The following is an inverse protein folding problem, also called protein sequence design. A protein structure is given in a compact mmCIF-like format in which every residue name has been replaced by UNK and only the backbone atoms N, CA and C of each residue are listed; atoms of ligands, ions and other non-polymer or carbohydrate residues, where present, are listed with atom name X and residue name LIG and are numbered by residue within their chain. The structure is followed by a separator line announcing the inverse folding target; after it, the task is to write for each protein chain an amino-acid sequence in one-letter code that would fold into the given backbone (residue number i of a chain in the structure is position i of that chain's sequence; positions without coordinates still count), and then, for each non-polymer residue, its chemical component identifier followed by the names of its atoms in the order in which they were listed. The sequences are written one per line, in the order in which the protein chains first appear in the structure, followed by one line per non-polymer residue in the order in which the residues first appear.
data_IF_739442501067
#
_entry.id   IF_739442501067
#
_cell.length_a   1.000
_cell.length_b   1.000
_cell.length_c   1.000
_cell.angle_alpha   90.00
_cell.angle_beta   90.00
_cell.angle_gamma   90.00
#
_symmetry.space_group_name_H-M   'P 1'
#
loop_
_entity.id
_entity.type
_entity.pdbx_description
1 polymer ?
#
# COMPACT_ATOMS: atom_id res chain seq x y z
N UNK A 1 -11.17 12.93 24.34
CA UNK A 1 -11.89 13.71 23.05
C UNK A 1 -13.05 13.02 22.78
N UNK A 2 -13.80 13.92 22.98
CA UNK A 2 -15.51 14.01 22.45
C UNK A 2 -15.50 13.01 21.20
N UNK A 3 -16.67 12.24 21.43
CA UNK A 3 -16.96 10.89 20.42
C UNK A 3 -16.69 11.68 18.76
N UNK A 4 -17.66 12.90 18.93
CA UNK A 4 -17.41 13.65 17.96
C UNK A 4 -16.64 14.43 16.96
N UNK A 5 -15.74 14.72 17.88
CA UNK A 5 -14.10 15.32 18.09
C UNK A 5 -13.70 14.33 17.06
N UNK A 6 -13.30 12.65 17.73
CA UNK A 6 -12.39 11.49 17.73
C UNK A 6 -12.81 11.33 15.95
N UNK A 7 -14.24 10.55 16.07
CA UNK A 7 -14.48 10.92 14.12
C UNK A 7 -14.49 11.86 13.40
N UNK A 8 -14.58 12.91 13.42
CA UNK A 8 -14.04 13.78 12.95
C UNK A 8 -13.04 14.16 11.95
N UNK A 9 -11.84 13.71 13.11
CA UNK A 9 -10.48 13.25 13.21
C UNK A 9 -10.30 12.37 12.01
N UNK A 10 -10.94 11.75 11.98
CA UNK A 10 -10.58 10.48 11.00
C UNK A 10 -11.37 11.00 9.68
N UNK A 11 -12.21 11.59 9.83
CA UNK A 11 -12.68 12.21 8.45
C UNK A 11 -11.89 13.20 7.80
N UNK A 12 -11.01 14.07 8.61
CA UNK A 12 -10.31 15.14 8.14
C UNK A 12 -8.71 14.16 8.11
N UNK A 13 -8.52 13.13 8.73
CA UNK A 13 -7.67 12.27 8.28
C UNK A 13 -7.25 11.11 6.80
N UNK A 14 -8.32 10.47 6.79
CA UNK A 14 -9.12 9.62 5.61
C UNK A 14 -9.62 9.96 4.84
N UNK A 15 -10.71 10.80 4.93
CA UNK A 15 -12.03 10.88 4.34
C UNK A 15 -13.04 9.98 4.44
N UNK A 16 -12.59 9.24 5.37
CA UNK A 16 -14.12 8.43 5.80
C UNK A 16 -14.15 8.17 7.93
N UNK A 17 -15.34 7.52 8.26
CA UNK A 17 -15.42 7.53 10.08
C UNK A 17 -14.26 5.92 9.77
N UNK A 18 -14.43 6.18 11.16
CA UNK A 18 -13.05 5.38 11.72
C UNK A 18 -13.71 3.66 11.48
N UNK A 19 -15.09 3.47 11.41
CA UNK A 19 -15.38 2.06 12.01
C UNK A 19 -15.51 1.67 10.57
N UNK A 20 -16.01 2.14 9.60
CA UNK A 20 -15.49 1.73 7.87
C UNK A 20 -14.07 1.44 7.57
N UNK A 21 -13.48 2.17 8.33
CA UNK A 21 -12.05 2.35 7.44
C UNK A 21 -11.32 0.71 8.53
N UNK A 22 -11.31 0.81 9.67
CA UNK A 22 -11.22 -0.39 10.40
C UNK A 22 -11.48 -1.71 10.30
N UNK A 23 -12.31 -1.87 9.65
CA UNK A 23 -13.43 -2.81 9.16
C UNK A 23 -12.29 -3.55 7.85
N UNK A 24 -12.26 -2.72 7.12
CA UNK A 24 -11.61 -2.69 5.64
C UNK A 24 -9.95 -3.16 5.89
N UNK A 25 -9.24 -2.35 6.65
CA UNK A 25 -8.10 -3.11 7.21
C UNK A 25 -8.18 -4.29 7.92
N UNK A 26 -8.59 -4.70 9.12
CA UNK A 26 -9.28 -5.94 9.45
C UNK A 26 -9.42 -7.02 8.33
N UNK A 27 -10.09 -6.65 7.40
CA UNK A 27 -10.39 -7.54 6.67
C UNK A 27 -9.48 -7.78 5.66
N UNK A 28 -8.59 -6.63 5.24
CA UNK A 28 -6.81 -7.46 3.86
C UNK A 28 -5.95 -7.88 5.03
N UNK A 29 -5.77 -7.59 6.42
CA UNK A 29 -5.37 -8.16 7.31
C UNK A 29 -5.65 -10.09 7.01
N UNK A 30 -7.16 -10.25 7.74
CA UNK A 30 -7.32 -11.50 7.28
C UNK A 30 -7.10 -12.02 6.29
N UNK A 31 -7.70 -11.74 4.91
CA UNK A 31 -7.22 -12.14 3.74
C UNK A 31 -5.85 -12.79 3.38
N UNK A 32 -4.98 -11.93 3.86
CA UNK A 32 -3.34 -12.34 3.94
C UNK A 32 -3.34 -13.04 4.66
N UNK A 33 -3.73 -13.42 5.88
CA UNK A 33 -3.37 -14.99 6.65
C UNK A 33 -4.16 -15.84 6.23
N UNK A 34 -5.43 -15.60 5.42
CA UNK A 34 -6.03 -17.11 4.69
C UNK A 34 -5.93 -17.52 3.28
N UNK A 35 -4.83 -15.75 2.79
CA UNK A 35 -4.03 -16.73 1.07
C UNK A 35 -5.25 -16.35 0.14
N UNK A 36 -6.44 -15.56 0.36
CA UNK A 36 -7.06 -14.82 -0.74
C UNK A 36 -6.99 -13.75 -1.18
N UNK A 37 -6.55 -14.01 -2.80
CA UNK A 37 -5.95 -12.80 -3.77
C UNK A 37 -6.44 -11.58 -4.27
N UNK A 38 -6.04 -10.46 -4.35
CA UNK A 38 -7.41 -9.74 -5.02
C UNK A 38 -7.61 -10.18 -6.05
N UNK A 39 -7.17 -10.89 -6.68
CA UNK A 39 -7.28 -11.72 -8.36
C UNK A 39 -8.76 -12.67 -7.65
N UNK A 40 -8.68 -13.28 -6.42
CA UNK A 40 -10.12 -13.66 -6.03
C UNK A 40 -11.07 -13.01 -5.71
N UNK A 41 -11.25 -11.68 -5.31
CA UNK A 41 -12.08 -10.73 -5.62
C UNK A 41 -13.06 -10.40 -7.51
N UNK A 42 -11.77 -10.52 -8.40
CA UNK A 42 -11.97 -10.60 -9.60
C UNK A 42 -12.96 -11.63 -10.61
N UNK A 43 -12.36 -13.21 -9.48
CA UNK A 43 -12.66 -14.58 -9.15
C UNK A 43 -14.19 -14.67 -9.22
N UNK A 44 -14.35 -14.21 -7.76
CA UNK A 44 -15.55 -14.46 -6.86
C UNK A 44 -16.44 -13.55 -7.48
N UNK A 45 -16.23 -12.23 -8.07
CA UNK A 45 -17.11 -11.66 -8.81
C UNK A 45 -17.11 -12.17 -10.59
N UNK A 46 -16.31 -12.84 -10.97
CA UNK A 46 -16.51 -13.35 -12.48
C UNK A 46 -16.85 -15.35 -11.95
N UNK A 47 -17.92 -15.54 -10.77
CA UNK A 47 -18.32 -16.35 -10.61
C UNK A 47 -17.88 -17.88 -10.06
N UNK A 48 -15.98 -17.73 -10.17
CA UNK A 48 -15.43 -18.90 -9.80
C UNK A 48 -15.22 -19.68 -8.44
N UNK A 49 -15.34 -18.99 -7.63
CA UNK A 49 -15.04 -19.50 -6.03
C UNK A 49 -15.59 -20.71 -5.82
N UNK A 50 -14.75 -21.45 -5.24
CA UNK A 50 -15.30 -22.87 -4.70
C UNK A 50 -16.29 -22.43 -3.50
N UNK A 51 -17.63 -23.28 -3.61
CA UNK A 51 -18.59 -23.19 -2.60
C UNK A 51 -17.96 -23.51 -1.75
N UNK A 52 -17.06 -24.32 -0.72
CA UNK A 52 -16.89 -24.51 0.15
C UNK A 52 -16.18 -23.59 1.36
N UNK A 53 -14.93 -22.71 -0.11
CA UNK A 53 -14.19 -21.60 0.53
C UNK A 53 -15.35 -20.39 0.87
N UNK A 54 -16.09 -20.50 -0.23
CA UNK A 54 -17.07 -19.34 0.29
C UNK A 54 -17.82 -19.68 1.61
N UNK A 55 -18.18 -20.77 1.89
CA UNK A 55 -19.04 -21.18 2.98
C UNK A 55 -18.07 -20.50 4.25
N UNK A 56 -16.40 -20.72 4.02
CA UNK A 56 -15.58 -20.85 5.42
C UNK A 56 -15.38 -19.45 5.37
N UNK A 57 -14.88 -18.75 4.49
CA UNK A 57 -15.72 -16.79 4.75
C UNK A 57 -16.66 -16.50 5.37
N UNK A 58 -17.75 -16.87 4.65
CA UNK A 58 -19.01 -16.28 5.10
C UNK A 58 -19.33 -16.63 6.58
N UNK A 59 -18.89 -18.17 6.73
CA UNK A 59 -19.27 -18.54 8.19
C UNK A 59 -18.02 -18.17 9.55
N UNK A 60 -16.90 -18.25 9.21
CA UNK A 60 -15.78 -18.51 10.20
C UNK A 60 -14.66 -16.69 9.87
N UNK A 61 -14.28 -16.65 8.52
CA UNK A 61 -13.29 -14.94 8.28
C UNK A 61 -14.02 -14.18 8.69
N UNK A 62 -15.11 -13.77 7.67
CA UNK A 62 -15.90 -12.36 7.80
C UNK A 62 -15.95 -12.25 9.28
N UNK A 63 -17.00 -12.83 9.68
CA UNK A 63 -17.08 -13.07 11.40
C UNK A 63 -15.94 -12.42 12.40
N UNK A 64 -14.56 -13.35 12.08
CA UNK A 64 -13.42 -13.06 13.09
C UNK A 64 -12.70 -12.08 12.32
N UNK A 65 -12.92 -11.45 11.30
CA UNK A 65 -12.44 -10.05 10.78
C UNK A 65 -13.12 -8.86 11.32
N UNK A 66 -14.35 -9.39 11.59
CA UNK A 66 -15.14 -7.93 12.41
C UNK A 66 -14.73 -8.18 13.82
N UNK A 67 -14.72 -8.87 14.67
CA UNK A 67 -14.54 -9.19 16.09
C UNK A 67 -12.52 -8.51 15.91
N UNK A 68 -12.18 -8.85 15.15
CA UNK A 68 -10.69 -8.03 14.86
C UNK A 68 -10.94 -6.62 14.59
N UNK A 69 -11.84 -5.91 13.74
CA UNK A 69 -12.08 -5.03 13.70
C UNK A 69 -12.71 -3.96 14.96
N UNK A 70 -13.55 -4.75 15.87
CA UNK A 70 -14.34 -3.91 16.82
C UNK A 70 -13.14 -4.26 17.82
N UNK A 71 -11.87 -5.22 18.14
CA UNK A 71 -11.16 -4.88 19.38
C UNK A 71 -10.27 -3.81 19.02
N UNK A 72 -9.68 -3.58 17.64
CA UNK A 72 -8.86 -2.63 17.33
C UNK A 72 -9.95 -1.48 16.76
N UNK A 73 -10.68 -0.67 16.93
CA UNK A 73 -12.29 0.47 17.15
C UNK A 73 -11.97 0.54 18.16
N UNK A 74 -12.13 -0.35 19.17
CA UNK A 74 -12.25 -0.20 21.10
C UNK A 74 -10.76 0.18 21.52
N UNK A 75 -9.77 -0.39 20.77
CA UNK A 75 -8.10 -0.02 21.42
C UNK A 75 -8.17 1.39 20.73
N UNK A 76 -8.28 1.28 19.41
CA UNK A 76 -8.32 2.95 18.89
C UNK A 76 -8.83 4.15 19.92
N UNK A 77 -10.23 3.93 20.49
CA UNK A 77 -11.19 4.78 20.92
C UNK A 77 -10.73 4.69 22.58
N UNK A 78 -10.21 3.65 22.95
CA UNK A 78 -9.00 3.90 24.87
C UNK A 78 -8.06 4.35 24.41
N UNK A 79 -7.19 4.29 23.50
CA UNK A 79 -6.36 5.36 23.02
C UNK A 79 -6.68 6.60 22.70
N UNK A 80 -7.42 7.14 22.43
CA UNK A 80 -7.68 8.39 21.88
C UNK A 80 -7.25 8.66 20.73
N UNK A 81 -6.32 7.85 19.83
CA UNK A 81 -5.95 7.81 18.56
C UNK A 81 -6.32 7.29 17.73
N UNK A 82 -6.03 8.02 16.14
CA UNK A 82 -6.60 7.09 14.92
C UNK A 82 -6.77 5.88 14.70
N UNK A 83 -7.42 5.29 13.89
CA UNK A 83 -7.23 3.30 13.96
C UNK A 83 -6.18 2.81 13.40
N UNK A 84 -5.43 3.63 12.30
CA UNK A 84 -4.26 3.32 12.21
C UNK A 84 -2.81 3.39 12.62
N UNK A 85 -2.55 4.75 13.68
CA UNK A 85 -2.25 4.20 14.58
C UNK A 85 -1.91 3.60 16.28
N UNK A 86 -3.12 2.59 15.68
CA UNK A 86 -3.30 1.49 16.85
C UNK A 86 -2.47 0.38 17.11
N UNK A 87 -2.08 0.07 18.19
CA UNK A 87 -0.96 -0.94 18.37
C UNK A 87 -1.57 -2.23 18.31
N UNK A 88 -1.18 -2.75 17.67
CA UNK A 88 -1.79 -4.28 16.96
C UNK A 88 -1.82 -4.92 18.95
N UNK A 89 -0.53 -5.14 19.74
CA UNK A 89 -0.93 -5.32 21.26
C UNK A 89 -1.67 -4.85 21.94
N UNK A 90 -2.54 -3.84 21.61
CA UNK A 90 -3.61 -3.13 22.16
C UNK A 90 -4.34 -4.08 22.12
N UNK A 91 -4.80 -4.43 20.57
CA UNK A 91 -5.73 -5.38 19.65
C UNK A 91 -5.95 -6.62 21.11
N UNK A 92 -4.96 -7.12 21.36
CA UNK A 92 -4.75 -8.14 22.23
C UNK A 92 -5.44 -8.54 23.39
N UNK A 93 -5.51 -7.15 23.91
CA UNK A 93 -5.86 -6.46 25.48
C UNK A 93 -7.63 -6.95 25.10
N UNK A 94 -7.82 -6.74 24.02
CA UNK A 94 -9.32 -6.62 23.66
C UNK A 94 -9.91 -8.33 23.09
N UNK A 95 -8.94 -8.93 22.76
CA UNK A 95 -9.29 -10.34 22.35
C UNK A 95 -8.90 -11.60 23.23
N UNK A 96 -8.09 -11.05 24.44
CA UNK A 96 -7.57 -11.94 25.37
C UNK A 96 -7.18 -11.54 26.40
N UNK A 97 -7.07 -10.38 27.19
CA UNK A 97 -6.81 -9.97 28.16
C UNK A 97 -7.96 -9.67 28.88
N UNK A 98 -7.40 -8.11 29.76
CA UNK A 98 -8.34 -8.10 30.79
C UNK A 98 -9.84 -7.02 30.28
N UNK A 99 -9.42 -6.83 29.22
CA UNK A 99 -10.73 -5.91 28.21
C UNK A 99 -11.35 -7.30 27.70
N UNK A 100 -11.56 -8.35 27.12
CA UNK A 100 -12.29 -8.99 26.70
C UNK A 100 -13.63 -8.89 27.02
N UNK A 101 -14.00 -9.17 28.52
CA UNK A 101 -15.35 -9.11 28.97
C UNK A 101 -16.22 -7.88 28.38
N UNK A 102 -15.33 -6.56 28.08
CA UNK A 102 -15.93 -5.82 27.50
C UNK A 102 -16.23 -5.66 25.95
N UNK A 103 -15.83 -6.28 25.42
CA UNK A 103 -15.38 -6.02 23.91
C UNK A 103 -16.52 -5.97 23.16
N UNK A 104 -18.05 -6.52 23.49
CA UNK A 104 -18.97 -6.69 22.82
C UNK A 104 -20.23 -5.51 24.25
N UNK A 105 -19.40 -4.47 24.79
CA UNK A 105 -20.32 -3.56 25.50
C UNK A 105 -20.72 -2.54 24.93
N UNK A 106 -21.77 -2.31 24.72
CA UNK A 106 -22.68 -1.09 23.79
C UNK A 106 -21.90 0.37 24.13
N UNK A 107 -21.52 1.32 23.00
CA UNK A 107 -22.39 1.26 21.95
C UNK A 107 -21.42 0.33 21.47
N UNK A 108 -22.16 -0.67 20.13
CA UNK A 108 -21.63 -1.45 19.07
C UNK A 108 -22.04 -0.42 17.55
N UNK A 109 -20.55 -0.63 16.98
CA UNK A 109 -21.00 -0.04 15.85
C UNK A 109 -21.68 -1.07 15.00
N UNK A 110 -22.03 -0.26 13.45
CA UNK A 110 -23.64 -0.73 13.05
C UNK A 110 -22.75 -2.22 12.08
N UNK A 111 -23.51 -3.00 12.11
CA UNK A 111 -22.75 -4.51 11.05
C UNK A 111 -23.68 -4.82 9.80
N UNK A 112 -23.19 -3.81 8.91
CA UNK A 112 -23.02 -4.22 6.80
C UNK A 112 -23.29 -5.56 6.58
N UNK A 113 -22.72 -6.58 6.87
CA UNK A 113 -22.73 -7.67 6.31
C UNK A 113 -23.60 -8.56 6.44
N UNK A 114 -23.69 -9.88 5.95
CA UNK A 114 -24.58 -10.96 6.39
C UNK A 114 -24.10 -11.68 7.54
N UNK A 115 -24.85 -11.00 8.93
CA UNK A 115 -24.52 -11.74 9.92
C UNK A 115 -25.31 -10.44 11.01
N UNK A 116 -24.90 -10.44 11.99
CA UNK A 116 -25.06 -9.50 13.52
C UNK A 116 -24.05 -9.61 14.41
N UNK A 117 -24.23 -8.94 15.39
CA UNK A 117 -23.48 -9.25 16.92
C UNK A 117 -23.86 -10.09 17.57
N UNK A 118 -25.27 -10.43 17.52
CA UNK A 118 -25.81 -11.17 18.63
C UNK A 118 -25.11 -13.04 17.98
N UNK A 119 -25.40 -13.00 16.85
CA UNK A 119 -24.77 -14.23 15.84
C UNK A 119 -23.28 -14.32 16.36
N UNK A 120 -22.06 -13.39 16.31
CA UNK A 120 -20.97 -13.49 16.54
C UNK A 120 -20.77 -13.50 18.38
N UNK A 121 -21.70 -13.12 19.05
CA UNK A 121 -21.65 -13.57 20.44
C UNK A 121 -21.55 -14.41 20.61
N UNK A 122 -23.14 -15.00 20.33
CA UNK A 122 -23.01 -16.53 20.24
C UNK A 122 -21.90 -17.95 19.82
N UNK A 123 -20.97 -17.35 19.26
CA UNK A 123 -19.96 -17.81 18.72
C UNK A 123 -18.38 -17.24 19.23
N UNK A 124 -18.07 -16.43 20.28
CA UNK A 124 -17.36 -15.39 20.72
C UNK A 124 -16.27 -15.63 20.64
N UNK A 125 -15.91 -17.08 21.49
CA UNK A 125 -15.18 -17.65 21.97
C UNK A 125 -13.70 -18.21 20.28
N UNK A 126 -14.63 -19.33 19.86
CA UNK A 126 -13.84 -19.30 18.76
C UNK A 126 -13.73 -18.11 17.08
N UNK A 127 -14.90 -17.31 17.26
CA UNK A 127 -14.20 -16.13 16.43
C UNK A 127 -13.05 -15.23 17.19
N UNK A 128 -12.86 -14.87 18.68
CA UNK A 128 -12.36 -14.42 19.56
C UNK A 128 -10.58 -14.67 18.98
N UNK A 129 -10.75 -16.24 19.65
CA UNK A 129 -9.75 -17.38 19.19
C UNK A 129 -8.95 -17.27 17.20
N UNK A 130 -9.84 -17.33 16.97
CA UNK A 130 -9.31 -16.89 15.15
C UNK A 130 -8.75 -15.78 14.60
N UNK A 131 -9.81 -14.06 15.39
CA UNK A 131 -9.28 -13.11 15.41
C UNK A 131 -7.79 -12.64 15.84
N UNK A 132 -7.38 -13.16 17.29
CA UNK A 132 -6.06 -13.63 17.71
C UNK A 132 -5.32 -14.07 16.53
N UNK A 133 -5.77 -15.36 16.26
CA UNK A 133 -4.92 -15.66 14.94
C UNK A 133 -4.16 -15.11 13.75
N UNK A 134 -5.00 -14.56 13.38
CA UNK A 134 -4.89 -13.48 12.24
C UNK A 134 -3.64 -12.36 13.04
N UNK A 135 -4.15 -11.21 14.02
CA UNK A 135 -3.28 -10.88 14.73
C UNK A 135 -1.79 -11.32 15.16
N UNK A 136 -1.33 -12.62 15.67
CA UNK A 136 0.20 -13.34 15.77
C UNK A 136 0.09 -13.44 14.35
N UNK A 137 -0.23 -13.87 14.06
CA UNK A 137 0.56 -14.00 12.05
C UNK A 137 0.82 -12.90 12.05
N UNK A 138 0.50 -11.62 12.34
CA UNK A 138 0.89 -10.39 11.40
C UNK A 138 2.06 -9.60 12.18
N UNK A 139 1.86 -9.87 13.43
CA UNK A 139 2.85 -9.48 14.71
C UNK A 139 4.22 -10.51 14.20
N UNK A 140 4.33 -11.91 13.48
CA UNK A 140 5.70 -12.35 13.61
C UNK A 140 6.02 -11.97 12.15
N UNK A 141 5.51 -11.95 10.76
CA UNK A 141 5.13 -11.22 10.04
C UNK A 141 5.99 -10.17 9.74
N UNK A 142 5.57 -9.52 10.85
CA UNK A 142 6.28 -7.50 10.77
C UNK A 142 7.84 -8.04 11.69
N UNK A 143 8.13 -8.95 12.62
CA UNK A 143 9.07 -9.36 13.02
C UNK A 143 10.27 -9.37 11.91
N UNK A 144 9.82 -10.88 11.16
CA UNK A 144 10.60 -11.28 9.98
C UNK A 144 10.51 -9.92 9.02
N UNK A 145 9.86 -9.33 8.72
CA UNK A 145 10.10 -8.39 7.58
C UNK A 145 11.16 -6.87 8.30
N UNK A 146 11.09 -6.80 9.27
CA UNK A 146 12.06 -5.69 10.05
C UNK A 146 13.24 -5.96 10.78
N UNK A 147 13.63 -7.54 10.94
CA UNK A 147 14.77 -7.86 11.27
C UNK A 147 15.59 -6.88 10.55
N UNK A 148 15.42 -6.96 9.04
CA UNK A 148 16.87 -6.51 8.29
C UNK A 148 16.80 -5.10 8.89
N UNK A 149 16.40 -4.19 8.88
CA UNK A 149 16.45 -3.02 9.36
C UNK A 149 16.77 -2.41 10.87
N UNK A 150 16.99 -3.80 11.76
CA UNK A 150 17.44 -3.41 12.82
C UNK A 150 18.96 -3.99 12.76
N UNK A 151 19.25 -5.03 12.21
CA UNK A 151 20.93 -4.90 11.80
C UNK A 151 21.63 -4.12 10.68
N UNK A 152 20.76 -2.97 10.27
CA UNK A 152 21.60 -1.63 9.69
C UNK A 152 22.00 -0.57 10.63
N UNK A 153 21.83 -0.71 12.47
CA UNK A 153 21.55 0.29 13.40
C UNK A 153 23.38 0.91 13.40
N UNK A 154 23.41 1.90 12.95
CA UNK A 154 24.20 3.08 13.39
C UNK A 154 24.41 3.44 14.67
N UNK A 155 23.93 2.85 15.24
CA UNK A 155 24.50 2.87 17.25
C UNK A 155 22.98 3.07 17.81
N UNK A 156 21.90 3.47 17.32
CA UNK A 156 20.80 3.67 18.01
C UNK A 156 20.09 2.53 18.33
N UNK A 157 19.64 2.95 20.33
CA UNK A 157 19.30 1.84 20.52
C UNK A 157 18.43 0.92 20.06
N UNK A 158 17.72 -0.46 20.28
CA UNK A 158 16.98 -1.53 19.35
C UNK A 158 15.68 -0.83 20.16
N UNK A 159 14.86 0.01 20.14
CA UNK A 159 13.55 -0.23 20.23
C UNK A 159 13.33 -0.21 18.45
N UNK A 160 12.60 -1.80 18.89
CA UNK A 160 11.66 -2.02 17.86
C UNK A 160 10.57 -0.82 17.71
N UNK A 161 9.88 -0.17 16.60
CA UNK A 161 8.75 0.95 16.28
C UNK A 161 7.59 -0.25 16.50
N UNK A 162 6.47 0.68 17.18
CA UNK A 162 5.82 -0.21 17.87
C UNK A 162 5.04 -0.61 16.10
N UNK A 163 3.82 -1.97 16.12
CA UNK A 163 3.24 -2.63 14.83
C UNK A 163 2.00 -1.38 14.88
N UNK A 164 2.16 -0.59 14.35
CA UNK A 164 0.87 0.08 13.99
C UNK A 164 -0.02 -0.52 12.45
N UNK A 165 -1.59 -0.04 13.33
CA UNK A 165 -2.04 -1.37 12.17
C UNK A 165 -2.05 -0.68 10.63
N UNK A 166 -1.82 0.57 10.43
CA UNK A 166 -1.72 1.34 9.26
C UNK A 166 -0.70 1.24 8.75
N UNK A 167 0.54 0.62 9.33
CA UNK A 167 2.02 0.47 8.83
C UNK A 167 1.43 -1.29 8.47
N UNK A 168 1.19 -1.81 9.09
CA UNK A 168 1.34 -3.40 8.93
C UNK A 168 0.10 -3.57 7.16
N UNK A 169 -0.80 -2.85 7.74
CA UNK A 169 -1.80 -2.69 6.24
C UNK A 169 -0.90 -2.08 4.79
N UNK A 170 -0.29 -1.24 5.15
CA UNK A 170 0.79 -1.05 3.71
C UNK A 170 1.94 -2.10 3.61
N UNK A 171 2.24 -2.72 4.77
CA UNK A 171 3.39 -3.85 4.47
C UNK A 171 2.52 -4.89 3.59
N UNK A 172 1.08 -4.83 4.16
CA UNK A 172 0.23 -6.12 3.46
C UNK A 172 0.11 -6.08 2.17
N UNK A 173 -0.40 -4.33 1.78
CA UNK A 173 -0.39 -4.20 0.23
C UNK A 173 0.91 -4.23 -0.73
N UNK A 174 1.59 -4.06 -0.16
CA UNK A 174 3.48 -3.46 -0.77
C UNK A 174 3.66 -4.76 -0.85
N UNK A 175 3.35 -6.09 -0.07
CA UNK A 175 4.40 -7.53 0.55
C UNK A 175 3.78 -8.53 -0.54
N UNK A 176 4.43 -9.70 -0.55
CA UNK A 176 3.75 -10.80 -1.24
C UNK A 176 2.59 -10.84 -0.29
N UNK A 177 2.11 -11.87 -1.35
CA UNK A 177 0.25 -11.96 -1.31
C UNK A 177 0.80 -13.55 -0.46
N UNK A 178 1.75 -14.72 -0.51
CA UNK A 178 1.48 -15.90 0.37
C UNK A 178 3.04 -15.78 0.55
N UNK A 179 3.93 -16.88 1.79
CA UNK A 179 5.39 -16.65 2.08
C UNK A 179 5.57 -17.32 0.91
N UNK A 180 6.51 -17.36 0.00
CA UNK A 180 7.15 -17.21 -0.93
C UNK A 180 6.84 -17.09 -2.43
N UNK A 181 5.44 -16.17 -2.29
CA UNK A 181 5.00 -15.74 -3.71
C UNK A 181 5.58 -14.61 -4.08
N UNK A 182 5.64 -14.13 -5.37
CA UNK A 182 5.79 -12.59 -5.70
C UNK A 182 5.20 -11.87 -4.89
N UNK A 183 5.60 -10.74 -5.16
CA UNK A 183 4.65 -8.99 -4.22
C UNK A 183 3.94 -8.61 -5.47
N UNK A 184 2.60 -8.20 -5.06
CA UNK A 184 1.26 -8.51 -6.37
C UNK A 184 1.72 -7.01 -7.40
N UNK A 185 2.82 -6.51 -6.83
CA UNK A 185 2.93 -5.01 -8.35
C UNK A 185 3.87 -5.81 -8.81
N UNK A 186 5.18 -6.97 -8.67
CA UNK A 186 5.52 -7.44 -9.45
C UNK A 186 5.34 -7.77 -10.77
N UNK A 187 3.92 -8.47 -11.19
CA UNK A 187 3.58 -8.48 -12.50
C UNK A 187 3.26 -7.29 -13.09
N UNK A 188 2.67 -6.11 -12.66
CA UNK A 188 2.50 -4.65 -13.41
C UNK A 188 3.58 -4.14 -14.07
N UNK A 189 4.82 -4.40 -12.67
CA UNK A 189 6.07 -4.11 -13.06
C UNK A 189 7.02 -4.78 -13.89
N UNK A 190 7.02 -5.94 -13.95
CA UNK A 190 7.34 -6.57 -14.90
C UNK A 190 6.93 -6.95 -16.31
N UNK A 191 5.86 -6.52 -16.60
CA UNK A 191 5.07 -6.09 -17.97
C UNK A 191 5.25 -4.66 -18.11
N UNK A 192 5.23 -3.84 -17.26
CA UNK A 192 5.87 -2.47 -17.84
C UNK A 192 7.44 -2.54 -18.22
N UNK A 193 8.61 -3.43 -17.59
CA UNK A 193 9.54 -3.36 -18.19
C UNK A 193 9.76 -3.83 -19.35
N UNK A 194 8.74 -5.11 -19.67
CA UNK A 194 8.58 -5.53 -21.07
C UNK A 194 8.24 -4.75 -22.06
N UNK A 195 7.23 -4.10 -22.01
CA UNK A 195 6.75 -2.84 -22.90
C UNK A 195 8.34 -2.01 -22.92
N UNK A 196 8.96 -1.71 -22.31
CA UNK A 196 10.17 -0.85 -22.21
C UNK A 196 11.12 -1.18 -23.13
N UNK A 197 11.56 -2.56 -22.77
CA UNK A 197 12.48 -3.63 -23.13
C UNK A 197 12.04 -3.70 -24.67
N UNK A 198 10.76 -3.65 -24.93
CA UNK A 198 10.51 -4.00 -26.61
C UNK A 198 10.37 -2.94 -26.93
N UNK A 199 10.43 -1.74 -26.76
CA UNK A 199 9.61 -0.11 -27.23
C UNK A 199 11.77 -0.62 -27.92
N UNK A 200 12.53 -0.09 -26.95
CA UNK A 200 13.88 -0.25 -26.86
C UNK A 200 14.65 -0.83 -28.00
N UNK A 201 13.87 -1.89 -28.24
CA UNK A 201 14.66 -3.14 -29.33
C UNK A 201 14.30 -2.08 -30.84
N UNK A 202 12.42 -2.25 -30.89
CA UNK A 202 11.96 -1.92 -32.17
C UNK A 202 13.06 -0.68 -32.49
N UNK A 203 13.15 0.58 -31.52
CA UNK A 203 13.66 1.78 -31.73
C UNK A 203 15.37 1.08 -32.31
N UNK A 204 16.06 0.65 -31.51
CA UNK A 204 17.52 0.28 -31.93
C UNK A 204 17.63 -1.01 -33.60
N UNK A 205 16.98 -1.73 -33.75
CA UNK A 205 16.51 -1.93 -34.36
C UNK A 205 15.83 -1.59 -36.07
N UNK A 206 15.55 -0.37 -35.52
CA UNK A 206 15.14 0.80 -36.90
C UNK A 206 13.85 -0.01 -37.41
N UNK A 207 12.80 -0.61 -36.44
CA UNK A 207 11.51 -1.22 -37.20
C UNK A 207 10.51 -0.18 -37.00
N UNK A 208 10.38 1.12 -35.52
CA UNK A 208 9.88 1.65 -35.26
C UNK A 208 10.69 3.20 -35.33
N UNK A 209 10.12 4.01 -36.03
CA UNK A 209 10.86 5.54 -36.21
C UNK A 209 9.74 6.15 -35.49
N UNK A 210 10.09 7.13 -34.26
CA UNK A 210 9.20 8.02 -33.72
C UNK A 210 8.90 8.65 -34.35
N UNK A 211 7.16 9.26 -34.41
CA UNK A 211 7.06 10.64 -35.38
C UNK A 211 7.45 12.19 -33.93
N UNK A 212 6.41 12.93 -34.24
CA UNK A 212 6.84 14.50 -33.59
C UNK A 212 5.84 14.20 -32.32
N UNK A 213 4.76 13.55 -32.34
CA UNK A 213 3.97 13.36 -30.80
C UNK A 213 4.78 12.56 -29.58
N UNK A 214 5.35 11.55 -29.90
CA UNK A 214 6.24 10.68 -29.44
C UNK A 214 7.32 11.47 -28.77
N UNK A 215 8.13 12.09 -29.45
CA UNK A 215 9.33 12.77 -29.22
C UNK A 215 8.67 14.47 -28.41
N UNK A 216 7.80 14.98 -28.52
CA UNK A 216 7.45 15.83 -27.68
C UNK A 216 7.19 15.34 -26.34
N UNK A 217 6.40 14.42 -26.34
CA UNK A 217 6.01 13.60 -25.28
C UNK A 217 7.17 13.29 -24.52
N UNK A 218 8.23 12.23 -25.00
CA UNK A 218 9.14 12.29 -24.77
C UNK A 218 10.32 13.47 -23.81
N UNK A 219 10.30 14.74 -24.78
CA UNK A 219 11.08 16.18 -24.28
C UNK A 219 10.48 16.28 -23.09
N UNK A 220 9.04 16.21 -23.01
CA UNK A 220 8.14 16.57 -21.41
C UNK A 220 8.24 16.12 -20.37
N UNK A 221 8.47 14.42 -20.37
CA UNK A 221 8.47 13.81 -19.29
C UNK A 221 9.77 13.78 -19.46
N UNK A 222 10.82 13.46 -19.65
CA UNK A 222 12.19 13.43 -19.77
C UNK A 222 12.85 13.90 -18.29
N UNK A 223 12.42 15.30 -17.95
CA UNK A 223 13.07 16.03 -16.84
C UNK A 223 12.32 15.65 -15.66
N UNK A 224 11.08 15.28 -15.75
CA UNK A 224 10.37 14.72 -14.77
C UNK A 224 10.85 13.02 -14.23
N UNK A 225 10.84 12.64 -15.50
CA UNK A 225 11.86 10.75 -15.03
C UNK A 225 13.49 10.98 -14.08
N UNK A 226 13.92 12.04 -14.24
CA UNK A 226 15.62 11.84 -14.50
C UNK A 226 15.87 13.19 -12.87
N UNK A 227 14.71 13.42 -12.27
CA UNK A 227 14.39 14.80 -11.35
C UNK A 227 15.07 13.64 -10.22
N UNK A 228 15.70 14.10 -9.38
CA UNK A 228 16.34 13.46 -8.16
C UNK A 228 15.29 13.85 -6.57
N UNK A 229 15.21 13.54 -5.74
CA UNK A 229 14.68 14.39 -4.87
C UNK A 229 15.34 15.63 -4.42
N UNK A 230 14.79 16.83 -3.49
CA UNK A 230 15.16 17.98 -3.16
C UNK A 230 16.15 17.24 -2.25
N UNK A 231 17.84 17.92 -2.54
CA UNK A 231 19.27 17.56 -1.76
C UNK A 231 18.72 18.82 -0.30
N UNK A 232 19.29 18.36 0.69
CA UNK A 232 20.66 18.46 0.95
C UNK A 232 21.18 16.96 1.41
N UNK A 233 22.43 16.67 0.56
CA UNK A 233 23.16 15.15 0.84
C UNK A 233 23.05 14.59 2.57
N UNK A 234 22.28 13.72 2.17
CA UNK A 234 22.48 12.94 3.86
C UNK A 234 23.48 13.31 4.70
N UNK A 235 23.55 13.78 5.97
CA UNK A 235 25.00 14.17 6.68
C UNK A 235 25.51 12.98 6.98
N UNK A 236 27.61 12.83 7.12
CA UNK A 236 28.09 12.19 6.71
C UNK A 236 27.71 11.27 8.01
N UNK A 237 27.73 10.08 7.79
CA UNK A 237 27.00 8.72 8.70
C UNK A 237 25.77 8.56 9.27
N UNK A 238 25.17 8.98 8.07
CA UNK A 238 23.34 9.08 8.31
C UNK A 238 22.90 8.22 6.88
N UNK A 239 23.15 6.90 6.78
CA UNK A 239 22.59 6.88 5.01
C UNK A 239 21.38 6.42 5.35
N UNK A 240 20.67 7.12 3.71
CA UNK A 240 19.71 7.24 3.25
C UNK A 240 17.88 7.09 3.68
N UNK A 241 17.82 8.43 4.22
CA UNK A 241 16.68 9.35 5.08
C UNK A 241 16.00 10.36 3.84
N UNK A 242 15.27 9.97 3.12
CA UNK A 242 14.32 10.65 2.45
C UNK A 242 13.21 10.51 1.46
N UNK A 243 12.93 8.45 2.30
CA UNK A 243 12.15 8.18 1.57
C UNK A 243 10.97 8.22 1.33
N UNK A 244 10.07 9.22 2.28
CA UNK A 244 8.81 9.76 1.95
C UNK A 244 8.84 10.57 0.66
N UNK A 245 10.01 12.01 0.19
CA UNK A 245 10.29 12.02 -0.63
C UNK A 245 10.19 11.49 -1.99
N UNK A 246 10.73 10.37 -2.00
CA UNK A 246 10.71 8.73 -3.07
C UNK A 246 9.19 8.86 -3.16
N UNK A 247 8.46 8.44 -2.00
CA UNK A 247 7.26 8.33 -2.40
C UNK A 247 6.47 9.47 -2.86
N UNK A 248 6.91 10.31 -2.82
CA UNK A 248 6.20 11.74 -3.26
C UNK A 248 6.14 11.90 -4.80
N UNK A 249 7.50 11.96 -4.92
CA UNK A 249 7.58 11.86 -6.20
C UNK A 249 7.31 10.39 -7.15
N UNK A 250 7.12 9.59 -6.77
CA UNK A 250 6.57 9.07 -7.62
C UNK A 250 4.84 9.04 -7.88
N UNK A 251 4.05 9.75 -7.09
CA UNK A 251 2.99 10.19 -7.19
C UNK A 251 3.03 11.38 -8.23
N UNK A 252 3.79 12.40 -8.17
CA UNK A 252 3.98 13.71 -9.45
C UNK A 252 4.45 13.02 -10.52
N UNK A 253 5.25 11.76 -10.83
CA UNK A 253 5.80 10.93 -12.03
C UNK A 253 4.39 10.53 -12.85
N UNK A 254 3.73 9.87 -12.13
CA UNK A 254 1.77 9.49 -12.07
C UNK A 254 1.41 10.69 -12.69
N UNK A 255 0.82 11.68 -12.27
CA UNK A 255 0.45 12.58 -12.81
C UNK A 255 0.91 13.57 -13.82
N UNK A 256 2.14 13.60 -13.99
CA UNK A 256 3.08 13.75 -15.24
C UNK A 256 2.90 12.83 -16.46
N UNK A 257 3.17 11.71 -16.19
CA UNK A 257 2.41 10.72 -17.68
C UNK A 257 1.23 10.86 -18.00
N UNK A 258 -0.01 10.81 -16.86
CA UNK A 258 -1.05 10.83 -17.19
C UNK A 258 -1.59 12.08 -17.90
N UNK A 259 -1.08 13.70 -17.70
CA UNK A 259 -0.76 15.06 -18.02
C UNK A 259 -0.40 15.06 -19.59
N UNK A 260 0.28 14.07 -20.04
CA UNK A 260 0.95 14.37 -21.17
C UNK A 260 0.29 12.88 -21.62
N UNK A 261 -0.23 11.83 -21.57
CA UNK A 261 -1.26 11.70 -22.66
C UNK A 261 -2.71 12.35 -22.73
N UNK A 262 -3.10 12.75 -21.35
CA UNK A 262 -4.67 13.04 -21.94
C UNK A 262 -3.90 14.60 -22.66
N UNK A 263 -3.44 14.94 -23.41
CA UNK A 263 -2.35 16.34 -24.18
C UNK A 263 -2.60 15.51 -25.26
N UNK A 264 -2.15 15.19 -25.69
CA UNK A 264 -1.86 13.90 -26.88
C UNK A 264 -2.60 12.93 -27.07
N UNK A 265 -3.90 13.26 -26.66
CA UNK A 265 -5.16 12.31 -26.52
C UNK A 265 -6.03 12.77 -28.30
N UNK A 266 -5.45 11.46 -28.88
CA UNK A 266 -6.46 11.31 -30.08
C UNK A 266 -5.20 11.22 -31.31
N UNK A 267 -3.96 11.44 -30.82
CA UNK A 267 -2.35 10.85 -31.63
C UNK A 267 -2.42 9.57 -31.40
N UNK A 268 -2.71 8.91 -32.94
CA UNK A 268 -2.10 8.00 -32.55
C UNK A 268 -0.90 7.32 -32.39
N UNK A 269 0.17 8.02 -32.55
CA UNK A 269 1.47 7.29 -31.81
C UNK A 269 1.48 7.00 -30.38
N UNK A 270 0.57 7.95 -29.35
CA UNK A 270 0.38 7.97 -28.05
C UNK A 270 -1.25 6.69 -27.90
N UNK A 271 -1.77 6.53 -28.79
CA UNK A 271 -2.64 5.05 -28.59
C UNK A 271 -2.02 4.51 -27.16
N UNK A 272 -3.13 3.90 -26.28
CA UNK A 272 -2.98 2.33 -25.64
C UNK A 272 -2.91 1.17 -26.57
N UNK A 273 -2.31 1.19 -27.76
CA UNK A 273 -2.25 -0.21 -28.49
C UNK A 273 -1.11 -0.51 -28.69
N UNK A 274 -0.97 -1.64 -28.94
CA UNK A 274 0.16 -2.69 -28.79
C UNK A 274 1.09 -2.10 -30.01
N UNK A 275 0.35 -1.47 -31.42
CA UNK A 275 0.90 -1.59 -32.36
C UNK A 275 1.65 0.13 -32.44
N UNK A 276 1.07 0.96 -31.42
CA UNK A 276 1.47 2.41 -30.50
C UNK A 276 3.21 2.38 -29.71
N UNK A 277 4.14 1.94 -29.86
CA UNK A 277 5.08 1.58 -28.79
C UNK A 277 5.50 2.78 -27.88
N UNK A 278 5.48 4.16 -27.92
CA UNK A 278 5.23 4.86 -27.16
C UNK A 278 3.69 5.05 -26.36
N UNK A 279 2.58 5.23 -26.55
CA UNK A 279 1.77 4.82 -25.87
C UNK A 279 1.39 3.91 -25.10
N UNK A 280 1.69 2.42 -25.69
CA UNK A 280 2.03 0.93 -25.04
C UNK A 280 2.71 1.24 -23.66
N UNK A 281 3.96 1.58 -23.68
CA UNK A 281 4.67 2.48 -22.88
C UNK A 281 4.24 3.06 -21.98
N UNK A 282 4.36 4.12 -22.08
CA UNK A 282 3.47 5.12 -20.85
C UNK A 282 2.28 4.35 -20.11
N UNK A 283 1.66 3.83 -21.39
CA UNK A 283 0.45 3.17 -20.54
C UNK A 283 0.63 1.76 -19.80
N UNK A 284 1.80 1.31 -19.83
CA UNK A 284 2.01 0.13 -19.42
C UNK A 284 2.66 0.79 -17.72
N UNK A 285 3.74 2.09 -18.20
CA UNK A 285 4.23 2.38 -16.65
C UNK A 285 3.09 3.04 -15.90
N UNK A 286 2.06 3.29 -16.01
CA UNK A 286 0.69 3.90 -15.08
C UNK A 286 -0.01 2.80 -14.58
N UNK A 287 0.51 1.43 -15.22
CA UNK A 287 -0.38 0.97 -14.48
C UNK A 287 0.21 0.33 -13.29
N UNK A 288 1.19 0.00 -12.74
CA UNK A 288 2.19 0.01 -11.40
C UNK A 288 2.10 1.06 -10.32
N UNK A 289 2.10 2.31 -11.17
CA UNK A 289 2.23 3.58 -10.17
C UNK A 289 0.72 4.02 -10.28
N UNK A 290 -0.36 3.17 -10.45
CA UNK A 290 -1.61 3.59 -10.16
C UNK A 290 -2.03 2.81 -8.74
N UNK A 291 -1.44 1.79 -8.85
CA UNK A 291 -0.93 0.33 -7.65
C UNK A 291 -0.54 1.27 -6.17
N UNK A 292 0.12 1.89 -6.68
CA UNK A 292 1.16 2.39 -5.69
C UNK A 292 0.38 4.06 -5.00
N UNK A 293 -0.57 4.56 -5.51
CA UNK A 293 -0.94 6.07 -6.10
C UNK A 293 -1.86 6.02 -4.14
N UNK A 294 -2.56 4.62 -3.78
CA UNK A 294 -3.29 5.00 -2.30
C UNK A 294 -2.32 5.07 -1.26
N UNK A 295 -0.92 4.21 -1.50
CA UNK A 295 -0.46 3.80 -0.18
C UNK A 295 0.52 5.67 -0.45
N UNK A 296 0.91 5.93 -1.60
CA UNK A 296 1.91 7.53 -1.55
C UNK A 296 0.63 8.20 -1.11
N UNK A 297 -0.62 8.40 -1.14
CA UNK A 297 -1.49 9.28 -0.68
C UNK A 297 -1.77 9.21 1.04
N UNK A 298 -1.72 8.26 1.33
CA UNK A 298 -1.88 7.87 2.68
C UNK A 298 -0.70 7.87 3.82
N UNK A 299 0.45 7.98 3.11
CA UNK A 299 1.46 8.82 3.44
C UNK A 299 2.12 9.87 3.89
N UNK A 300 1.44 10.90 2.36
CA UNK A 300 1.81 12.10 2.29
C UNK A 300 0.75 12.56 3.55
N UNK A 301 0.07 11.92 4.07
CA UNK A 301 -0.97 12.34 4.86
C UNK A 301 -0.58 12.14 6.08
N UNK A 302 0.27 10.97 6.59
CA UNK A 302 0.50 10.49 8.05
C UNK A 302 1.63 11.05 8.06
N UNK A 303 2.48 11.99 7.19
CA UNK A 303 3.88 12.71 6.86
C UNK A 303 3.61 14.37 7.12
N UNK A 304 2.27 14.92 6.75
CA UNK A 304 2.07 15.91 7.35
C UNK A 304 1.56 16.33 8.42
N UNK A 305 0.49 14.99 9.09
CA UNK A 305 0.37 15.19 10.41
C UNK A 305 1.00 14.67 11.57
N UNK A 306 2.52 14.65 10.93
CA UNK A 306 3.65 14.41 12.07
C UNK A 306 3.62 15.03 13.32
N UNK A 307 4.03 14.97 14.55
CA UNK A 307 3.70 15.64 15.78
C UNK A 307 5.40 16.49 15.19
N UNK A 308 5.46 17.83 15.38
CA UNK A 308 6.83 18.31 15.60
C UNK A 308 7.65 18.04 16.56
N UNK A 309 9.08 17.75 15.99
CA UNK A 309 9.87 17.39 16.86
C UNK A 309 10.19 16.22 16.56
N UNK A 310 9.52 15.07 15.94
CA UNK A 310 10.10 13.64 15.73
C UNK A 310 10.41 13.74 14.47
N UNK A 311 11.70 12.77 14.47
CA UNK A 311 12.98 12.91 13.44
C UNK A 311 12.25 12.11 11.74
N UNK A 312 12.63 12.39 11.05
CA UNK A 312 12.51 11.82 9.54
C UNK A 312 12.70 10.30 9.59
N UNK A 313 14.13 10.18 10.04
CA UNK A 313 14.50 9.24 10.37
C UNK A 313 13.89 7.87 10.84
N UNK A 314 13.31 8.55 12.01
CA UNK A 314 12.46 7.65 12.91
C UNK A 314 10.67 7.18 12.72
N UNK A 315 10.80 8.25 11.73
CA UNK A 315 9.35 8.49 11.06
C UNK A 315 9.42 7.95 9.80
N UNK A 316 10.28 7.51 9.08
CA UNK A 316 10.19 6.64 7.86
C UNK A 316 10.25 5.19 8.13
N UNK A 317 11.38 5.03 9.58
CA UNK A 317 11.85 3.43 9.96
C UNK A 317 9.68 3.06 10.68
N UNK A 318 9.06 3.48 10.91
CA UNK A 318 8.08 3.26 11.37
C UNK A 318 7.01 3.01 10.63
N UNK A 319 6.89 4.02 9.37
CA UNK A 319 5.90 4.52 8.44
C UNK A 319 5.94 3.44 7.25
N UNK A 320 7.40 3.31 6.63
CA UNK A 320 8.35 3.01 5.84
C UNK A 320 8.67 1.33 5.55
N UNK A 321 8.20 0.32 6.03
CA UNK A 321 8.42 -0.85 6.01
C UNK A 321 8.97 -1.29 4.98
N UNK A 322 9.98 -2.55 5.18
CA UNK A 322 10.37 -3.18 3.94
C UNK A 322 10.24 -3.65 2.93
N UNK A 323 8.75 -4.21 2.95
CA UNK A 323 8.04 -4.30 1.65
C UNK A 323 7.91 -3.18 0.73
N UNK A 324 7.65 -1.97 1.30
CA UNK A 324 7.05 -0.78 0.62
C UNK A 324 8.36 -0.53 -0.25
N UNK A 325 9.01 -0.54 0.67
CA UNK A 325 10.61 0.01 0.32
C UNK A 325 11.13 -0.64 -1.25
N UNK A 326 10.90 -2.13 -1.07
CA UNK A 326 11.26 -2.20 -2.20
C UNK A 326 10.18 -2.27 -3.36
N UNK A 327 8.82 -2.33 -3.32
CA UNK A 327 7.94 -1.58 -4.33
C UNK A 327 8.59 -0.54 -4.79
N UNK A 328 8.91 0.18 -3.86
CA UNK A 328 9.52 1.90 -4.03
C UNK A 328 10.47 2.09 -4.95
N UNK A 329 11.48 1.34 -4.64
CA UNK A 329 12.80 0.91 -5.24
C UNK A 329 12.57 -0.10 -6.86
N UNK A 330 11.72 -0.83 -6.92
CA UNK A 330 11.53 -1.58 -7.92
C UNK A 330 10.49 -0.65 -8.93
N UNK A 331 9.63 0.48 -8.59
CA UNK A 331 9.42 1.57 -9.31
C UNK A 331 10.08 2.21 -9.59
N UNK A 332 11.45 2.66 -9.01
CA UNK A 332 12.17 3.70 -9.59
C UNK A 332 13.34 3.35 -10.32
N UNK A 333 14.16 1.73 -10.50
CA UNK A 333 14.44 0.90 -11.56
C UNK A 333 13.97 1.09 -12.70
N UNK A 334 12.03 1.05 -12.76
CA UNK A 334 10.93 0.93 -13.58
C UNK A 334 11.39 2.43 -14.87
N UNK A 335 11.04 3.03 -13.61
CA UNK A 335 10.97 5.02 -14.34
C UNK A 335 12.44 5.02 -14.62
N UNK A 336 13.73 4.93 -14.25
CA UNK A 336 14.94 4.87 -14.70
C UNK A 336 14.78 4.22 -16.03
N UNK A 337 14.61 2.98 -16.23
CA UNK A 337 14.40 2.67 -17.46
C UNK A 337 13.64 3.05 -19.05
N UNK A 338 12.61 3.56 -17.96
CA UNK A 338 11.69 4.79 -19.05
C UNK A 338 12.39 5.86 -19.44
N UNK A 339 13.22 6.72 -18.28
CA UNK A 339 13.44 7.59 -18.55
C UNK A 339 15.45 7.28 -19.87
N UNK A 340 15.41 6.65 -19.79
CA UNK A 340 16.87 6.21 -20.65
C UNK A 340 15.67 6.10 -22.54
N UNK A 341 14.69 5.11 -22.14
CA UNK A 341 13.57 5.07 -23.71
C UNK A 341 13.04 6.71 -23.50
N UNK A 342 12.78 7.83 -23.32
CA UNK A 342 12.64 9.16 -23.64
C UNK A 342 13.83 9.72 -23.65
N UNK A 343 15.17 9.77 -22.67
CA UNK A 343 16.28 10.24 -23.52
C UNK A 343 16.25 9.58 -25.39
N UNK A 344 16.39 8.16 -25.37
CA UNK A 344 16.45 8.40 -26.79
C UNK A 344 15.77 8.88 -27.99
N UNK A 345 14.30 8.67 -27.42
CA UNK A 345 13.19 9.23 -28.49
C UNK A 345 13.35 10.88 -27.82
N UNK A 346 13.86 11.43 -27.33
CA UNK A 346 14.06 12.77 -27.19
C UNK A 346 15.62 13.26 -28.03
N UNK A 347 16.41 12.28 -28.45
CA UNK A 347 17.50 12.92 -28.93
C UNK A 347 18.51 13.60 -28.30
N UNK A 348 18.60 12.94 -26.68
CA UNK A 348 19.16 12.86 -25.75
C UNK A 348 20.39 12.52 -25.29
N UNK A 349 20.23 11.00 -26.01
CA UNK A 349 21.46 10.39 -25.76
C UNK A 349 22.10 10.12 -26.55
#
# INVERSE_FOLDING_TARGET
MDEAAWEQAHQDAYGEEAWPRVRRLAWLLAKRRIGYSPEDLEQIEAGEDDPQARQDRASRWLPASQVLALALWRAARHGEVLVDDVEFTHAFWWLGGERTPLLFAEPLPEWVLAGNWRTVQQRREHLIATAREVGTWHIHAHITETRPLRDTNDGTPDQSPPILLGDRCRAVAAGPFRDGQPPRWKAAVDHARHEIEWARDELQAKLWTPGPAARQAAQTLHPTLVATPDSPPPLKGVQGVMWIQRVVHLGHVHDVIRAVLEHHRGEAELAADPACPAGAVLSAVLVPLIDALPAVRDLEQVWDQRPEGRGVAEWERMHLPVPVREHVLALEELLHQAAGLTASLAGLG
#
